data_IF_970812308788
#
_entry.id   IF_970812308788
#
_cell.length_a   1.000
_cell.length_b   1.000
_cell.length_c   1.000
_cell.angle_alpha   90.00
_cell.angle_beta   90.00
_cell.angle_gamma   90.00
#
_symmetry.space_group_name_H-M   'P 1'
#
loop_
_entity.id
_entity.type
_entity.pdbx_description
1 polymer ?
#
# COMPACT_ATOMS: atom_id res chain seq x y z
N UNK A 1 -25.58 -8.05 10.33
CA UNK A 1 -24.35 -6.99 10.70
C UNK A 1 -23.38 -7.10 10.12
N UNK A 2 -22.82 -6.19 8.48
CA UNK A 2 -21.67 -6.07 8.15
C UNK A 2 -21.21 -5.37 8.56
N UNK A 3 -19.35 -6.10 8.86
CA UNK A 3 -18.33 -4.97 9.70
C UNK A 3 -17.24 -5.35 8.14
N UNK A 4 -17.50 -4.53 6.73
CA UNK A 4 -16.23 -4.33 5.94
C UNK A 4 -14.51 -4.24 6.49
N UNK A 5 -14.03 -4.54 6.09
CA UNK A 5 -12.23 -4.31 6.09
C UNK A 5 -11.79 -3.91 4.87
N UNK A 6 -11.49 -2.10 5.22
CA UNK A 6 -10.93 -1.81 4.17
C UNK A 6 -9.53 -1.63 4.41
N UNK A 7 -8.45 -2.14 2.95
CA UNK A 7 -7.43 -2.19 3.58
C UNK A 7 -6.67 -1.53 2.49
N UNK A 8 -5.11 -0.56 2.79
CA UNK A 8 -4.47 -0.22 1.88
C UNK A 8 -3.06 -1.23 1.85
N UNK A 9 -2.92 -1.25 0.63
CA UNK A 9 -1.60 -2.14 0.41
C UNK A 9 -0.97 -1.85 -1.46
N UNK A 10 0.40 -1.81 -1.00
CA UNK A 10 1.01 -1.49 -1.84
C UNK A 10 1.70 -2.15 -2.17
N UNK A 11 1.89 -2.48 -3.90
CA UNK A 11 2.86 -3.36 -4.68
C UNK A 11 3.98 -2.49 -5.40
N UNK A 12 5.03 -3.26 -5.17
CA UNK A 12 6.54 -2.78 -6.19
C UNK A 12 6.26 -3.46 -7.11
N UNK A 13 6.65 -2.65 -8.34
CA UNK A 13 6.55 -3.23 -9.81
C UNK A 13 7.74 -3.59 -10.09
N UNK A 14 8.88 -2.66 -9.77
CA UNK A 14 10.45 -2.68 -10.43
C UNK A 14 10.62 -4.84 -10.01
N UNK A 15 10.97 -4.72 -11.36
CA UNK A 15 12.41 -6.09 -11.54
C UNK A 15 13.40 -5.83 -11.08
N UNK A 16 13.91 -4.91 -10.42
CA UNK A 16 15.31 -4.16 -10.12
C UNK A 16 15.43 -4.00 -8.89
N UNK A 17 15.18 -4.52 -8.03
CA UNK A 17 15.11 -4.17 -6.73
C UNK A 17 16.26 -4.31 -5.88
N UNK A 18 17.02 -3.00 -5.92
CA UNK A 18 18.34 -2.98 -5.56
C UNK A 18 18.27 -4.07 -3.65
N UNK A 19 17.03 -4.72 -3.59
CA UNK A 19 17.26 -5.63 -2.29
C UNK A 19 15.98 -6.58 -2.12
N UNK A 20 15.91 -7.41 -1.50
CA UNK A 20 14.43 -8.50 -1.32
C UNK A 20 13.41 -7.61 -0.75
N UNK A 21 12.61 -7.67 -1.20
CA UNK A 21 11.53 -6.75 -0.37
C UNK A 21 9.54 -7.60 -1.13
N UNK A 22 9.08 -7.52 -0.73
CA UNK A 22 7.37 -8.14 -0.39
C UNK A 22 6.94 -7.56 -1.46
N UNK A 23 5.82 -8.83 -1.93
CA UNK A 23 5.64 -8.77 -3.51
C UNK A 23 4.30 -7.79 -3.41
N UNK A 24 4.07 -8.00 -2.02
CA UNK A 24 3.08 -7.15 -1.51
C UNK A 24 3.08 -6.25 -0.20
N UNK A 25 2.66 -5.33 0.57
CA UNK A 25 2.86 -5.17 1.91
C UNK A 25 1.44 -4.04 1.90
N UNK A 26 1.00 -4.81 3.64
CA UNK A 26 0.01 -3.93 3.91
C UNK A 26 0.37 -2.44 4.45
N UNK A 27 -0.44 -1.66 4.09
CA UNK A 27 0.50 -0.02 4.91
C UNK A 27 -0.40 0.58 5.45
N UNK A 28 -1.89 0.05 5.45
CA UNK A 28 -3.16 0.79 6.73
C UNK A 28 -4.28 -0.24 6.29
N UNK A 29 -5.40 -0.30 7.58
CA UNK A 29 -6.17 -0.38 7.33
C UNK A 29 -7.31 0.37 8.41
N UNK A 30 -8.32 0.40 8.06
CA UNK A 30 -10.19 1.02 8.75
C UNK A 30 -10.69 0.02 9.02
N UNK A 31 -11.26 -0.22 9.58
CA UNK A 31 -12.43 -1.18 10.31
C UNK A 31 -13.84 0.09 10.62
N UNK A 32 -14.50 -0.70 9.73
CA UNK A 32 -15.53 0.53 9.60
C UNK A 32 -17.29 -0.05 10.07
N UNK A 33 -18.15 0.30 10.84
CA UNK A 33 -19.34 0.01 10.75
C UNK A 33 -20.38 0.37 9.94
N UNK A 34 -21.39 -0.11 9.44
CA UNK A 34 -22.26 0.25 8.32
C UNK A 34 -23.46 -0.48 8.53
N UNK A 35 -24.51 0.24 8.94
CA UNK A 35 -26.04 0.22 8.89
C UNK A 35 -26.60 -0.64 7.36
N UNK A 36 -27.31 -1.42 7.34
CA UNK A 36 -28.03 -1.52 6.26
C UNK A 36 -28.43 -0.46 5.34
N UNK A 37 -28.18 -0.54 4.42
CA UNK A 37 -28.27 0.97 3.13
C UNK A 37 -26.89 2.04 3.52
N UNK A 38 -26.00 1.85 4.50
CA UNK A 38 -25.69 3.15 4.57
C UNK A 38 -24.39 3.24 3.95
N UNK A 39 -23.72 4.36 3.70
CA UNK A 39 -22.58 4.54 3.03
C UNK A 39 -21.67 5.78 3.61
N UNK A 40 -20.17 5.12 3.33
CA UNK A 40 -19.30 6.17 4.49
C UNK A 40 -17.95 6.12 3.24
N UNK A 41 -17.53 7.47 3.20
CA UNK A 41 -15.91 8.04 2.29
C UNK A 41 -14.90 7.01 3.63
N UNK A 42 -13.99 6.55 3.06
CA UNK A 42 -13.06 6.32 3.72
C UNK A 42 -11.56 6.51 3.27
N UNK A 43 -11.11 7.20 3.88
CA UNK A 43 -9.82 8.31 3.51
C UNK A 43 -8.58 7.26 4.04
N UNK A 44 -7.20 7.30 3.39
CA UNK A 44 -6.40 6.74 3.92
C UNK A 44 -4.92 7.85 3.35
N UNK A 45 -4.54 7.85 4.39
CA UNK A 45 -2.96 8.96 4.11
C UNK A 45 -2.08 7.50 4.03
N UNK A 46 -1.39 8.22 3.10
CA UNK A 46 -0.22 7.54 2.54
C UNK A 46 1.43 8.54 3.03
N UNK A 47 2.19 7.75 4.19
CA UNK A 47 3.14 8.49 4.88
C UNK A 47 4.51 8.09 3.43
N UNK A 48 5.18 9.23 3.40
CA UNK A 48 6.85 8.59 2.69
C UNK A 48 7.14 6.89 3.28
N UNK A 49 7.11 7.13 4.56
CA UNK A 49 7.85 5.47 5.16
C UNK A 49 6.90 4.79 4.62
N UNK A 50 5.96 4.32 4.41
CA UNK A 50 4.93 3.62 3.86
C UNK A 50 5.50 3.04 2.46
N UNK A 51 6.37 3.74 1.69
CA UNK A 51 7.08 3.73 0.41
C UNK A 51 8.46 3.02 0.59
N UNK A 52 8.57 2.79 1.61
CA UNK A 52 10.38 2.31 1.98
C UNK A 52 10.67 1.19 1.67
N UNK A 53 12.08 1.10 1.62
CA UNK A 53 12.26 -0.43 1.98
C UNK A 53 13.70 -0.70 2.78
N UNK A 54 14.29 -2.05 2.70
CA UNK A 54 15.21 -1.66 3.51
C UNK A 54 16.31 -1.88 2.75
N UNK A 55 17.67 -1.33 2.39
CA UNK A 55 18.25 -0.65 1.10
C UNK A 55 19.70 -1.92 1.57
N UNK A 56 21.12 -1.78 0.99
CA UNK A 56 21.79 -2.64 1.09
C UNK A 56 22.93 -2.48 2.27
N UNK A 57 22.71 -1.09 2.88
CA UNK A 57 23.47 -1.29 4.20
C UNK A 57 22.28 -0.91 5.32
N UNK A 58 21.09 -1.68 5.32
CA UNK A 58 20.42 -2.27 6.38
C UNK A 58 19.88 -0.85 6.81
N UNK A 59 19.61 0.12 5.57
CA UNK A 59 19.13 1.56 5.94
C UNK A 59 17.91 1.79 5.52
N UNK A 60 16.84 2.70 5.91
CA UNK A 60 15.77 2.74 5.39
C UNK A 60 15.36 3.89 4.21
N UNK A 61 15.31 3.51 3.16
CA UNK A 61 15.25 4.41 1.99
C UNK A 61 13.95 4.37 1.17
N UNK A 62 13.32 5.62 0.55
CA UNK A 62 12.76 5.43 -0.15
C UNK A 62 13.38 5.72 -1.73
N UNK A 63 12.53 4.64 -2.72
CA UNK A 63 13.20 4.90 -3.84
C UNK A 63 11.94 5.46 -5.22
N UNK A 64 12.75 6.12 -5.67
CA UNK A 64 12.06 6.85 -7.16
C UNK A 64 11.72 6.36 -7.64
N UNK A 65 10.24 5.45 -8.23
CA UNK A 65 9.65 4.17 -8.48
C UNK A 65 8.35 3.94 -8.87
N UNK A 66 7.40 3.42 -9.55
CA UNK A 66 5.94 2.96 -9.49
C UNK A 66 5.69 2.52 -8.72
N UNK A 67 4.17 2.87 -7.97
CA UNK A 67 3.85 2.09 -7.30
C UNK A 67 2.03 1.77 -7.43
N UNK A 68 1.67 0.16 -7.10
CA UNK A 68 0.24 0.02 -7.25
C UNK A 68 -0.01 -0.05 -5.99
N UNK A 69 -1.15 1.13 -5.66
CA UNK A 69 -1.92 1.03 -4.44
C UNK A 69 -3.44 0.64 -4.49
N UNK A 70 -3.58 -0.64 -3.82
CA UNK A 70 -4.84 -1.56 -3.83
C UNK A 70 -6.05 -1.21 -2.64
N UNK A 71 -6.96 -0.50 -2.73
CA UNK A 71 -7.79 -0.71 -1.85
C UNK A 71 -8.83 -1.45 -1.56
N UNK A 72 -9.49 -2.22 -0.88
CA UNK A 72 -10.53 -3.12 -0.64
C UNK A 72 -10.36 -4.67 0.26
N UNK A 73 -11.89 -4.91 0.68
CA UNK A 73 -11.56 -6.57 1.10
C UNK A 73 -10.95 -7.63 0.51
N UNK A 74 -9.59 -7.95 0.58
CA UNK A 74 -8.86 -8.81 -0.31
C UNK A 74 -7.46 -8.57 -0.55
N UNK A 75 -7.15 -9.57 -0.78
CA UNK A 75 -5.29 -9.40 -1.17
C UNK A 75 -5.64 -9.28 -3.03
N UNK A 76 -4.56 -8.47 -3.52
CA UNK A 76 -4.19 -8.50 -4.80
C UNK A 76 -4.21 -9.43 -5.60
N UNK A 77 -5.02 -9.87 -6.82
CA UNK A 77 -4.77 -10.79 -7.60
C UNK A 77 -6.17 -11.95 -7.40
N UNK A 78 -6.15 -12.04 -5.82
CA UNK A 78 -7.44 -13.17 -5.14
C UNK A 78 -8.55 -12.80 -6.24
N UNK A 79 -9.25 -14.62 -6.09
CA UNK A 79 -10.74 -14.58 -6.64
C UNK A 79 -11.75 -14.05 -5.73
N UNK A 80 -12.62 -13.62 -6.08
CA UNK A 80 -13.80 -12.81 -5.55
C UNK A 80 -13.10 -11.45 -4.88
N UNK A 81 -11.87 -11.52 -5.15
CA UNK A 81 -11.80 -9.67 -3.97
C UNK A 81 -12.29 -8.62 -5.24
N UNK A 82 -12.83 -7.35 -3.88
CA UNK A 82 -13.56 -6.20 -4.52
C UNK A 82 -12.29 -5.04 -4.37
N UNK A 83 -10.98 -5.58 -4.59
CA UNK A 83 -10.73 -4.39 -4.28
C UNK A 83 -10.23 -3.41 -5.75
N UNK A 84 -9.74 -2.33 -5.60
CA UNK A 84 -9.61 -1.30 -6.62
C UNK A 84 -8.20 -0.89 -6.50
N UNK A 85 -7.67 -0.57 -7.90
CA UNK A 85 -6.05 -0.34 -7.50
C UNK A 85 -6.16 1.26 -8.44
N UNK A 86 -5.25 1.53 -8.07
CA UNK A 86 -4.32 2.82 -8.67
C UNK A 86 -2.71 3.00 -9.37
N UNK A 87 -2.18 3.45 -9.81
CA UNK A 87 -0.63 3.43 -10.05
C UNK A 87 -0.35 4.93 -10.02
N UNK A 88 0.65 5.33 -9.02
CA UNK A 88 1.34 6.14 -8.81
C UNK A 88 2.71 6.48 -9.07
N UNK A 89 3.48 7.69 -9.42
CA UNK A 89 5.12 7.76 -9.48
C UNK A 89 5.33 8.34 -8.24
N UNK A 90 6.23 7.58 -7.25
CA UNK A 90 7.51 8.54 -6.71
C UNK A 90 8.00 9.07 -7.47
N UNK A 91 8.38 10.62 -7.91
CA UNK A 91 9.35 11.54 -7.86
C UNK A 91 10.40 11.96 -6.73
N UNK A 92 11.65 12.63 -7.54
CA UNK A 92 12.79 13.16 -7.07
C UNK A 92 13.79 12.74 -6.95
N UNK A 93 14.92 12.71 -5.58
CA UNK A 93 15.87 11.51 -5.70
C UNK A 93 15.48 10.90 -4.47
N UNK A 94 15.74 9.63 -4.39
CA UNK A 94 16.25 8.37 -3.37
C UNK A 94 16.37 9.04 -2.47
N UNK A 95 16.03 8.65 -1.28
CA UNK A 95 16.37 9.33 0.25
C UNK A 95 16.11 8.20 1.68
N UNK A 96 17.23 8.55 1.98
CA UNK A 96 17.40 7.86 3.30
C UNK A 96 16.23 7.98 4.43
N UNK A 97 15.57 7.33 5.17
CA UNK A 97 14.53 7.86 6.06
C UNK A 97 15.00 7.09 7.37
N UNK A 98 15.14 8.36 8.59
CA UNK A 98 15.03 7.24 10.00
C UNK A 98 14.34 6.64 10.25
N UNK A 99 14.22 5.97 11.42
CA UNK A 99 13.27 5.70 12.13
C UNK A 99 12.52 6.06 12.98
#
# INVERSE_FOLDING_TARGET
MRVPYYNIKNVYESEEAATPRPIVQLEGFKRIYLNPGESKVVEFELTPRQFSIIGENNKRVIENEWFTIYTGGGLPGAKNTNAVSTRIALTGKNMEIDN
#
